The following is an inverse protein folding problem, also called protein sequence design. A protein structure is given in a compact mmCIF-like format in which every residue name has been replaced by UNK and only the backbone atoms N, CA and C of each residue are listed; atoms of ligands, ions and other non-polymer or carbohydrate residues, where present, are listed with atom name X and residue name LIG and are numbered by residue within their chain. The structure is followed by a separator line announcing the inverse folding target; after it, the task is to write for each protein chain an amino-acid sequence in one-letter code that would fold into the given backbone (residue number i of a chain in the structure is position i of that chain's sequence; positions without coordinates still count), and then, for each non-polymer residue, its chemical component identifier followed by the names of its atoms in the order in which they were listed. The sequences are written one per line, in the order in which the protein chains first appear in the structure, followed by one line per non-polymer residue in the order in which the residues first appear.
data_IF_117962309769
#
_entry.id   IF_117962309769
#
_cell.length_a   1.000
_cell.length_b   1.000
_cell.length_c   1.000
_cell.angle_alpha   90.00
_cell.angle_beta   90.00
_cell.angle_gamma   90.00
#
_symmetry.space_group_name_H-M   'P 1'
#
loop_
_entity.id
_entity.type
_entity.pdbx_description
1 polymer ?
#
# COMPACT_ATOMS: atom_id res chain seq x y z
N UNK A 1 -30.30 -34.35 20.20
CA UNK A 1 -28.73 -34.17 19.21
C UNK A 1 -29.31 -32.48 19.32
N UNK A 2 -27.95 -31.17 19.27
CA UNK A 2 -27.93 -30.10 19.37
C UNK A 2 -28.51 -29.64 18.21
N UNK A 3 -29.11 -28.73 18.40
CA UNK A 3 -30.57 -27.89 17.73
C UNK A 3 -29.29 -27.13 16.86
N UNK A 4 -28.68 -26.53 17.76
CA UNK A 4 -27.57 -25.49 16.96
C UNK A 4 -26.62 -26.08 16.25
N UNK A 5 -26.03 -27.43 16.34
CA UNK A 5 -25.13 -28.06 15.78
C UNK A 5 -25.68 -28.55 14.50
N UNK A 6 -26.77 -29.20 14.54
CA UNK A 6 -27.57 -29.37 13.37
C UNK A 6 -27.51 -28.28 12.03
N UNK A 7 -28.43 -27.11 12.64
CA UNK A 7 -28.68 -25.84 11.73
C UNK A 7 -26.99 -25.18 11.29
N UNK A 8 -26.31 -25.48 11.89
CA UNK A 8 -24.62 -24.83 11.53
C UNK A 8 -24.25 -26.01 10.30
N UNK A 9 -24.55 -27.06 10.64
CA UNK A 9 -23.67 -27.95 9.79
C UNK A 9 -24.76 -28.05 8.53
N UNK A 10 -26.31 -27.83 8.33
CA UNK A 10 -26.96 -28.09 7.56
C UNK A 10 -26.98 -26.98 6.58
N UNK A 11 -27.03 -25.72 7.08
CA UNK A 11 -27.45 -24.58 6.41
C UNK A 11 -26.04 -23.63 5.90
N UNK A 12 -25.43 -23.80 7.09
CA UNK A 12 -23.48 -23.49 6.83
C UNK A 12 -22.91 -23.84 6.45
N UNK A 13 -22.75 -25.66 6.52
CA UNK A 13 -22.03 -26.56 6.30
C UNK A 13 -20.29 -26.06 7.64
N UNK A 14 -20.81 -25.45 8.53
CA UNK A 14 -19.94 -25.16 9.21
C UNK A 14 -19.61 -25.95 11.06
N UNK A 15 -18.59 -25.77 11.46
CA UNK A 15 -18.81 -26.76 13.08
C UNK A 15 -18.55 -26.26 14.03
N UNK A 16 -18.22 -26.41 15.89
CA UNK A 16 -18.47 -26.46 16.36
C UNK A 16 -18.38 -24.58 16.66
N UNK A 17 -17.42 -23.93 16.16
CA UNK A 17 -17.54 -22.20 16.47
C UNK A 17 -18.63 -21.70 15.85
N UNK A 18 -19.04 -21.96 14.64
CA UNK A 18 -20.82 -21.81 14.56
C UNK A 18 -21.54 -21.90 15.33
N UNK A 19 -22.03 -22.89 15.50
CA UNK A 19 -22.54 -23.84 16.89
C UNK A 19 -23.04 -22.90 18.37
N UNK A 20 -21.31 -22.39 18.50
CA UNK A 20 -21.64 -21.72 19.62
C UNK A 20 -21.77 -19.86 19.30
N UNK A 21 -21.17 -19.69 18.20
CA UNK A 21 -22.03 -18.49 18.02
C UNK A 21 -23.62 -18.29 17.73
N UNK A 22 -24.41 -19.98 17.14
CA UNK A 22 -26.03 -19.43 16.88
C UNK A 22 -26.00 -19.60 18.20
N UNK A 23 -25.80 -19.90 19.16
CA UNK A 23 -26.09 -20.35 20.62
C UNK A 23 -26.18 -18.52 21.42
N UNK A 24 -25.18 -18.23 21.50
CA UNK A 24 -24.78 -16.92 21.78
C UNK A 24 -25.55 -15.72 20.79
N UNK A 25 -26.34 -16.35 19.77
CA UNK A 25 -27.07 -15.24 18.94
C UNK A 25 -28.66 -14.97 19.59
N UNK A 26 -28.69 -16.45 20.29
CA UNK A 26 -30.11 -16.57 20.60
C UNK A 26 -30.18 -16.67 21.71
N UNK A 27 -29.67 -16.47 22.96
CA UNK A 27 -29.11 -15.72 24.05
C UNK A 27 -29.56 -14.58 24.38
N UNK A 28 -28.80 -13.75 23.63
CA UNK A 28 -28.58 -12.15 23.52
C UNK A 28 -30.20 -11.48 23.09
N UNK A 29 -30.57 -12.52 21.61
CA UNK A 29 -32.35 -12.17 21.83
C UNK A 29 -33.06 -12.20 22.58
N UNK A 30 -32.80 -13.43 23.36
CA UNK A 30 -34.10 -13.89 24.58
C UNK A 30 -33.88 -12.20 25.62
N UNK A 31 -32.99 -11.93 25.65
CA UNK A 31 -32.15 -11.10 26.78
C UNK A 31 -32.85 -9.41 26.66
N UNK A 32 -32.58 -9.44 25.13
CA UNK A 32 -32.33 -8.34 24.47
C UNK A 32 -33.74 -7.99 23.82
N UNK A 33 -34.48 -8.85 23.12
CA UNK A 33 -35.55 -8.92 22.31
C UNK A 33 -34.87 -8.28 20.42
N UNK A 34 -33.81 -8.28 20.47
CA UNK A 34 -33.07 -7.49 19.73
C UNK A 34 -31.81 -8.69 18.91
N UNK A 35 -31.71 -8.68 17.51
CA UNK A 35 -30.71 -9.18 16.79
C UNK A 35 -29.36 -8.69 17.17
N UNK A 36 -28.43 -10.01 17.42
CA UNK A 36 -27.06 -9.44 17.54
C UNK A 36 -26.73 -8.63 16.67
N UNK A 37 -26.37 -7.59 16.98
CA UNK A 37 -25.41 -6.33 16.43
C UNK A 37 -24.32 -6.30 16.22
N UNK A 38 -23.58 -6.92 15.09
CA UNK A 38 -21.96 -6.94 15.17
C UNK A 38 -21.55 -5.55 15.48
N UNK A 39 -20.38 -5.54 16.39
CA UNK A 39 -19.98 -4.16 16.47
C UNK A 39 -18.38 -4.11 15.99
N UNK A 40 -18.09 -4.58 15.16
CA UNK A 40 -16.89 -4.77 14.49
C UNK A 40 -16.47 -3.86 13.95
N UNK A 41 -15.70 -2.81 13.82
CA UNK A 41 -14.65 -1.85 13.02
C UNK A 41 -15.23 -0.47 13.59
N UNK A 42 -16.19 -0.19 14.45
CA UNK A 42 -16.11 1.26 14.90
C UNK A 42 -14.77 1.05 15.64
N UNK A 43 -13.68 1.30 15.17
CA UNK A 43 -12.55 2.24 15.52
C UNK A 43 -12.49 3.54 15.79
N UNK A 44 -12.37 4.51 16.55
CA UNK A 44 -12.66 5.58 16.84
C UNK A 44 -11.77 6.30 15.64
N UNK A 45 -12.40 7.12 14.65
CA UNK A 45 -11.45 7.51 13.62
C UNK A 45 -10.88 8.54 14.25
N UNK A 46 -9.25 8.80 13.88
CA UNK A 46 -8.71 9.70 14.87
C UNK A 46 -8.81 10.65 13.54
N UNK A 47 -8.79 12.15 14.05
CA UNK A 47 -8.76 12.65 12.77
C UNK A 47 -7.29 13.04 12.37
N UNK A 48 -7.25 12.77 10.72
CA UNK A 48 -6.01 12.41 9.78
C UNK A 48 -4.56 13.31 10.08
N UNK A 49 -3.63 13.28 9.64
CA UNK A 49 -2.83 14.56 9.73
C UNK A 49 -2.86 15.56 8.55
N UNK A 50 -3.61 14.79 7.75
CA UNK A 50 -3.69 15.75 6.58
C UNK A 50 -4.99 16.84 6.68
N UNK A 51 -5.87 16.40 7.74
CA UNK A 51 -6.55 17.13 8.41
C UNK A 51 -6.78 18.33 9.20
N UNK A 52 -4.97 18.43 9.38
CA UNK A 52 -4.40 19.40 10.52
C UNK A 52 -4.27 20.79 9.04
N UNK A 53 -4.70 21.73 9.01
CA UNK A 53 -4.14 22.83 8.07
C UNK A 53 -3.13 22.95 7.95
N UNK A 54 -2.32 23.02 9.58
CA UNK A 54 -0.59 23.43 9.39
C UNK A 54 0.11 22.93 8.73
N UNK A 55 0.17 21.52 9.22
CA UNK A 55 0.70 20.35 8.87
C UNK A 55 0.30 20.23 6.92
N UNK A 56 -0.78 20.11 6.30
CA UNK A 56 -1.02 20.41 5.01
C UNK A 56 -0.26 21.13 4.47
N UNK A 57 -0.66 22.86 4.89
CA UNK A 57 0.11 23.68 3.57
C UNK A 57 1.32 23.72 4.47
N UNK A 58 2.10 22.73 5.02
CA UNK A 58 3.45 22.80 5.72
C UNK A 58 4.26 21.74 4.42
N UNK A 59 3.32 20.87 4.38
CA UNK A 59 3.50 19.69 3.35
C UNK A 59 3.79 20.61 1.77
N UNK A 60 2.45 20.80 1.41
CA UNK A 60 2.58 21.74 0.42
C UNK A 60 3.62 22.93 -0.18
N UNK A 61 4.06 23.57 0.76
CA UNK A 61 5.15 24.96 0.75
C UNK A 61 6.02 24.22 0.52
N UNK A 62 6.55 23.19 0.99
CA UNK A 62 7.87 22.21 1.13
C UNK A 62 7.91 21.67 -0.34
N UNK A 63 6.60 21.17 -0.75
CA UNK A 63 6.92 20.34 -2.09
C UNK A 63 6.88 21.13 -3.41
N UNK A 64 6.35 22.40 -3.42
CA UNK A 64 6.68 23.47 -4.11
C UNK A 64 7.91 24.25 -4.52
N UNK A 65 8.39 23.98 -2.96
CA UNK A 65 9.97 24.59 -3.14
C UNK A 65 10.57 23.49 -3.65
N UNK A 66 10.85 22.56 -3.78
CA UNK A 66 11.88 21.30 -4.01
C UNK A 66 11.87 20.81 -5.75
N UNK A 67 12.80 21.10 -6.35
CA UNK A 67 13.14 20.64 -7.86
C UNK A 67 12.73 18.92 -7.70
N UNK A 68 11.87 18.23 -8.65
CA UNK A 68 11.57 17.10 -9.23
C UNK A 68 12.61 15.73 -8.57
N UNK A 69 13.61 16.18 -9.05
CA UNK A 69 14.63 15.08 -8.95
C UNK A 69 14.98 14.90 -7.17
N UNK A 70 14.72 15.68 -6.24
CA UNK A 70 14.68 15.83 -4.84
C UNK A 70 13.20 15.68 -3.81
N UNK A 71 12.39 15.35 -5.17
CA UNK A 71 11.04 14.73 -4.17
C UNK A 71 10.86 13.82 -3.96
N UNK A 72 11.35 13.21 -3.04
CA UNK A 72 11.38 11.29 -2.99
C UNK A 72 10.39 11.42 -1.48
N UNK A 73 9.85 10.46 -1.05
CA UNK A 73 9.23 10.00 0.04
C UNK A 73 9.84 9.92 1.23
N UNK A 74 10.98 9.21 0.62
CA UNK A 74 12.06 9.48 2.47
C UNK A 74 12.74 10.94 2.12
N UNK A 75 12.90 11.96 1.33
CA UNK A 75 13.13 13.67 1.81
C UNK A 75 11.85 14.60 2.46
N UNK A 76 10.27 14.03 2.05
CA UNK A 76 9.29 14.17 2.53
C UNK A 76 9.21 14.00 3.55
N UNK A 77 9.41 12.83 4.40
CA UNK A 77 9.55 11.69 5.70
C UNK A 77 10.57 12.67 6.50
N UNK A 78 11.91 12.69 6.11
CA UNK A 78 12.50 13.57 6.57
C UNK A 78 12.44 15.15 7.22
N UNK A 79 11.50 15.62 6.23
CA UNK A 79 11.24 16.96 6.20
C UNK A 79 9.78 17.46 7.19
N UNK A 80 8.94 16.18 7.06
CA UNK A 80 7.98 16.42 8.48
C UNK A 80 8.37 16.13 9.21
N UNK A 81 9.19 15.21 9.69
CA UNK A 81 9.53 14.44 10.99
C UNK A 81 10.41 15.56 11.92
N UNK A 82 11.30 16.24 11.19
CA UNK A 82 12.37 17.55 11.70
C UNK A 82 11.31 19.05 11.73
N UNK A 83 10.29 19.37 10.95
CA UNK A 83 10.33 20.53 10.81
C UNK A 83 8.61 20.73 11.23
N UNK A 84 7.84 19.52 10.90
CA UNK A 84 6.07 19.45 11.08
C UNK A 84 5.49 19.35 12.17
N UNK A 85 5.90 18.16 12.19
CA UNK A 85 5.60 17.25 13.75
C UNK A 85 5.96 17.95 14.73
N UNK A 86 6.89 18.57 14.73
CA UNK A 86 7.66 19.84 16.39
C UNK A 86 6.53 20.76 16.85
N UNK A 87 6.30 21.06 15.19
CA UNK A 87 5.10 22.50 15.59
C UNK A 87 3.69 22.27 15.62
N UNK A 88 3.64 20.76 15.56
CA UNK A 88 1.68 20.10 15.54
C UNK A 88 2.10 19.42 17.25
N UNK A 89 1.33 20.05 18.17
CA UNK A 89 0.89 19.54 19.15
C UNK A 89 -0.04 18.45 19.10
N UNK A 90 0.80 17.10 20.17
CA UNK A 90 -0.22 16.18 19.87
C UNK A 90 0.26 15.13 18.79
N UNK A 91 1.06 15.27 17.90
CA UNK A 91 1.38 14.21 16.84
C UNK A 91 2.21 13.12 17.62
N UNK A 92 2.01 11.84 16.53
CA UNK A 92 3.02 10.93 17.06
C UNK A 92 4.54 11.27 16.50
N UNK A 93 5.57 11.37 16.93
CA UNK A 93 7.37 12.01 16.39
C UNK A 93 7.73 11.21 14.87
N UNK A 94 7.01 9.88 14.91
CA UNK A 94 7.12 9.36 13.49
C UNK A 94 6.25 8.94 12.68
N UNK A 95 6.66 8.61 11.46
CA UNK A 95 5.81 8.53 10.55
C UNK A 95 6.52 7.62 9.03
N UNK A 96 5.57 6.54 8.68
CA UNK A 96 6.13 5.30 7.97
C UNK A 96 6.67 6.12 6.38
N UNK A 97 7.58 5.79 5.61
CA UNK A 97 7.68 6.47 4.41
C UNK A 97 6.28 5.72 3.68
N UNK A 98 5.85 4.89 3.68
CA UNK A 98 4.54 4.03 3.04
C UNK A 98 3.49 5.64 2.99
N UNK A 99 3.29 5.95 4.48
CA UNK A 99 1.93 7.27 4.46
C UNK A 99 2.95 8.67 3.83
N UNK A 100 4.16 8.61 3.67
CA UNK A 100 4.68 9.88 2.98
C UNK A 100 4.05 10.02 1.68
N UNK A 101 4.36 9.11 0.90
CA UNK A 101 3.80 8.26 -0.11
C UNK A 101 2.18 8.83 -0.73
N UNK A 102 1.19 8.27 0.44
CA UNK A 102 0.23 8.58 0.35
C UNK A 102 -0.43 10.13 0.40
N UNK A 103 0.47 10.59 1.10
CA UNK A 103 0.45 12.11 0.92
C UNK A 103 1.14 12.73 0.15
N UNK A 104 1.94 12.40 -0.40
CA UNK A 104 2.28 13.31 -2.00
C UNK A 104 1.29 13.03 -2.91
N UNK A 105 0.70 11.49 -2.99
CA UNK A 105 -0.45 11.14 -3.76
C UNK A 105 -2.11 11.57 -3.52
N UNK A 106 -2.25 12.38 -2.29
CA UNK A 106 -2.99 13.00 -1.78
C UNK A 106 -3.30 14.11 -1.96
N UNK A 107 -2.05 15.01 -2.41
CA UNK A 107 -1.55 16.37 -2.54
C UNK A 107 -1.73 16.72 -4.21
N UNK A 108 -1.91 16.09 -4.99
CA UNK A 108 -1.65 15.76 -6.02
C UNK A 108 0.13 15.47 -6.98
N UNK A 109 0.78 15.17 -6.10
CA UNK A 109 2.09 14.81 -6.57
C UNK A 109 2.28 13.34 -6.83
N UNK A 110 2.04 13.16 -8.20
CA UNK A 110 1.85 11.62 -9.09
C UNK A 110 3.54 11.03 -8.89
N UNK A 111 4.42 10.57 -8.45
CA UNK A 111 5.48 10.38 -8.45
C UNK A 111 5.84 9.70 -10.17
N UNK A 112 6.84 10.35 -10.43
CA UNK A 112 6.85 10.56 -12.37
C UNK A 112 7.00 9.23 -12.92
N UNK A 113 6.64 7.68 -12.10
CA UNK A 113 6.93 6.57 -12.75
C UNK A 113 5.49 6.18 -13.23
N UNK A 114 5.64 5.28 -13.97
CA UNK A 114 4.51 4.17 -13.95
C UNK A 114 3.97 3.24 -13.11
N UNK A 115 2.87 3.69 -13.21
CA UNK A 115 1.84 2.80 -12.10
C UNK A 115 1.06 1.50 -12.75
N UNK A 116 0.96 0.14 -12.20
CA UNK A 116 0.43 -0.85 -12.39
C UNK A 116 -0.72 -1.01 -11.67
N UNK A 117 -1.56 -1.46 -12.41
CA UNK A 117 -3.05 -1.83 -11.56
C UNK A 117 -3.04 -3.42 -11.92
N UNK A 118 -3.95 -4.29 -11.44
CA UNK A 118 -4.13 -5.81 -11.02
C UNK A 118 -2.58 -6.53 -10.60
N UNK A 119 -2.48 -7.51 -9.91
CA UNK A 119 -1.75 -8.57 -9.60
C UNK A 119 -0.65 -9.22 -10.46
N UNK A 120 -1.62 -9.03 -11.81
CA UNK A 120 -0.64 -9.37 -13.34
C UNK A 120 -0.33 -8.07 -13.99
N UNK A 121 0.09 -7.29 -13.02
CA UNK A 121 1.05 -5.79 -13.78
C UNK A 121 0.23 -5.68 -15.25
N UNK A 122 -0.43 -6.60 -15.94
CA UNK A 122 -1.22 -6.07 -17.12
C UNK A 122 -1.46 -4.38 -17.34
N UNK A 123 -2.35 -3.69 -16.51
CA UNK A 123 -2.59 -2.46 -16.63
C UNK A 123 -1.59 -1.30 -16.49
N UNK A 124 -0.88 -0.90 -17.12
CA UNK A 124 -0.06 0.50 -17.04
C UNK A 124 -0.63 1.78 -16.83
N UNK A 125 -0.47 2.61 -16.07
CA UNK A 125 -1.13 3.60 -15.82
C UNK A 125 0.14 4.69 -16.52
N UNK A 126 0.23 5.65 -16.84
CA UNK A 126 0.95 6.53 -17.19
C UNK A 126 1.03 7.79 -16.43
N UNK A 127 2.31 8.15 -15.93
CA UNK A 127 2.02 9.50 -15.15
C UNK A 127 1.64 11.02 -16.05
N UNK A 128 1.14 11.72 -16.07
CA UNK A 128 0.36 13.05 -16.59
C UNK A 128 2.21 13.57 -16.27
N UNK A 129 2.36 13.78 -17.68
CA UNK A 129 4.08 14.78 -17.75
C UNK A 129 3.43 15.99 -18.51
N UNK A 130 4.12 17.25 -18.61
CA UNK A 130 4.17 18.13 -19.12
C UNK A 130 5.44 17.93 -20.36
N UNK A 131 5.36 18.54 -21.58
CA UNK A 131 6.42 18.75 -22.62
C UNK A 131 7.61 18.45 -21.99
N UNK A 132 8.34 19.18 -20.63
CA UNK A 132 9.31 19.27 -20.49
C UNK A 132 9.69 18.28 -19.11
N UNK A 133 8.67 17.56 -19.08
CA UNK A 133 9.21 16.83 -18.13
C UNK A 133 9.39 15.57 -18.54
N UNK A 134 10.25 14.56 -17.63
CA UNK A 134 10.95 13.26 -17.90
C UNK A 134 10.42 12.20 -17.05
N UNK A 135 9.59 10.60 -17.63
CA UNK A 135 9.79 9.41 -16.88
C UNK A 135 10.66 9.22 -16.25
N UNK A 136 10.73 9.12 -14.68
CA UNK A 136 11.49 8.21 -13.95
C UNK A 136 11.27 6.62 -14.07
N UNK A 137 12.18 6.11 -14.50
CA UNK A 137 12.55 4.51 -14.62
C UNK A 137 13.18 4.16 -13.52
N UNK A 138 12.41 3.23 -12.59
CA UNK A 138 13.89 2.05 -11.47
C UNK A 138 14.53 1.30 -12.48
N UNK A 139 15.54 1.38 -12.91
CA UNK A 139 16.49 0.63 -13.09
C UNK A 139 17.11 -0.47 -12.42
N UNK A 140 16.52 -1.67 -12.08
CA UNK A 140 16.46 -2.52 -10.69
C UNK A 140 17.59 -3.54 -11.51
N UNK A 141 18.80 -4.12 -11.00
CA UNK A 141 19.64 -4.59 -11.46
C UNK A 141 19.02 -6.03 -11.00
N UNK A 142 18.11 -7.07 -11.60
CA UNK A 142 17.59 -8.42 -11.47
C UNK A 142 18.63 -9.26 -11.66
N UNK A 143 19.02 -10.03 -10.70
CA UNK A 143 20.11 -11.40 -11.32
C UNK A 143 19.13 -12.37 -11.21
N UNK A 144 17.95 -12.48 -12.72
CA UNK A 144 17.40 -13.43 -12.98
C UNK A 144 18.04 -14.65 -12.97
N UNK A 145 17.48 -15.67 -12.00
CA UNK A 145 17.89 -17.17 -12.25
C UNK A 145 16.56 -18.18 -13.55
N UNK A 146 17.32 -18.28 -14.83
CA UNK A 146 16.41 -18.49 -15.65
C UNK A 146 16.91 -20.54 -15.29
N UNK A 147 15.66 -21.21 -15.14
CA UNK A 147 15.40 -22.43 -15.30
C UNK A 147 15.28 -22.62 -16.20
N UNK A 148 15.98 -24.05 -17.31
CA UNK A 148 15.59 -24.63 -18.10
C UNK A 148 14.40 -25.55 -17.35
N UNK A 149 13.20 -24.84 -17.83
CA UNK A 149 11.90 -25.86 -17.71
C UNK A 149 11.52 -26.71 -18.80
N UNK A 150 12.90 -27.94 -19.12
CA UNK A 150 12.86 -28.91 -20.14
C UNK A 150 12.55 -29.83 -19.34
N UNK A 151 12.86 -29.89 -18.77
CA UNK A 151 11.97 -31.35 -17.93
C UNK A 151 13.10 -32.37 -17.70
N UNK A 152 14.47 -31.81 -17.98
CA UNK A 152 15.83 -32.63 -17.68
C UNK A 152 16.83 -32.55 -16.54
N UNK A 153 16.75 -33.59 -16.20
CA UNK A 153 17.73 -33.61 -14.66
C UNK A 153 19.55 -32.24 -14.57
N UNK A 154 18.95 -31.14 -14.06
CA UNK A 154 20.05 -30.20 -13.46
C UNK A 154 21.26 -30.80 -14.08
N UNK A 155 21.98 -30.09 -14.90
CA UNK A 155 23.10 -29.53 -15.06
C UNK A 155 23.48 -28.01 -13.95
N UNK A 156 24.41 -27.60 -13.81
CA UNK A 156 24.63 -26.52 -12.59
C UNK A 156 25.17 -25.88 -13.04
N UNK A 157 24.66 -24.39 -12.74
CA UNK A 157 24.82 -22.98 -13.54
C UNK A 157 26.19 -22.41 -14.26
N UNK A 158 26.66 -22.45 -15.32
CA UNK A 158 27.64 -21.71 -15.73
C UNK A 158 27.42 -20.33 -15.48
N UNK A 159 28.07 -19.37 -15.28
CA UNK A 159 27.86 -17.99 -14.91
C UNK A 159 27.82 -17.45 -16.44
N UNK A 160 27.02 -17.16 -17.51
CA UNK A 160 26.95 -16.30 -18.39
C UNK A 160 26.78 -14.67 -18.00
N UNK A 161 27.76 -13.90 -18.11
CA UNK A 161 27.57 -12.73 -17.88
C UNK A 161 26.95 -12.40 -19.42
N UNK A 162 25.62 -11.50 -19.30
CA UNK A 162 25.40 -11.02 -20.83
C UNK A 162 25.37 -9.30 -19.82
N UNK A 163 26.44 -8.82 -20.91
CA UNK A 163 26.84 -7.01 -20.75
C UNK A 163 25.75 -6.33 -21.70
N UNK A 164 24.87 -5.77 -21.17
CA UNK A 164 23.63 -4.92 -21.94
C UNK A 164 24.58 -3.66 -22.50
N UNK A 165 24.89 -3.10 -23.43
CA UNK A 165 25.31 -2.05 -24.48
C UNK A 165 24.68 -0.87 -24.08
N UNK A 166 24.42 0.27 -23.46
CA UNK A 166 24.49 1.71 -23.35
C UNK A 166 24.27 2.06 -25.26
N UNK A 167 22.88 2.30 -24.92
CA UNK A 167 22.90 2.86 -26.33
C UNK A 167 22.94 4.85 -26.21
N UNK A 168 24.09 4.69 -26.03
CA UNK A 168 24.28 6.60 -26.32
C UNK A 168 23.71 6.53 -27.61
N UNK A 169 22.33 7.71 -27.64
CA UNK A 169 22.14 8.09 -29.04
C UNK A 169 23.24 9.62 -28.95
N UNK A 170 24.00 9.71 -29.31
CA UNK A 170 24.86 10.76 -30.18
C UNK A 170 23.69 11.70 -31.55
N UNK A 171 23.60 12.98 -31.22
CA UNK A 171 23.34 13.19 -32.31
C UNK A 171 24.23 13.69 -33.00
N UNK A 172 24.34 13.69 -34.10
CA UNK A 172 25.88 14.85 -35.22
C UNK A 172 25.32 16.04 -34.71
#
# INVERSE_FOLDING_TARGET
MDASFFVARTVWNKGDYTTRCIRKWGDSYIESGELFSYHQGKHKKVIGLLENEVFLNGCREWLQKQSLEFCSSKALKMHIEEVLLPKIKNAKNIISEKMCRIYMHALGYKMYMKDFVDDILEIVIEPELESDERELVQVTHDECHFYANDGQLKFGPEKMKIFYVQNTWGVP
#
